data_IF_108409576278
#
_entry.id   IF_108409576278
#
_cell.length_a   1.000
_cell.length_b   1.000
_cell.length_c   1.000
_cell.angle_alpha   90.00
_cell.angle_beta   90.00
_cell.angle_gamma   90.00
#
_symmetry.space_group_name_H-M   'P 1'
#
loop_
_entity.id
_entity.type
_entity.pdbx_description
1 polymer ?
#
# COMPACT_ATOMS: atom_id res chain seq x y z
N UNK A 1 -5.52 -1.74 -3.62
CA UNK A 1 -5.16 0.06 -3.94
C UNK A 1 -5.10 0.40 -2.77
N UNK A 2 -4.56 1.81 -2.16
CA UNK A 2 -3.85 2.00 -1.12
C UNK A 2 -5.02 3.36 -0.65
N UNK A 3 -4.88 3.89 0.62
CA UNK A 3 -5.94 4.89 0.67
C UNK A 3 -5.09 6.15 0.81
N UNK A 4 -5.25 7.22 0.42
CA UNK A 4 -4.01 8.44 0.62
C UNK A 4 -4.05 8.67 2.11
N UNK A 5 -3.14 9.28 2.42
CA UNK A 5 -2.62 9.37 3.50
C UNK A 5 -2.28 11.21 3.49
N UNK A 6 -2.84 11.43 5.07
CA UNK A 6 -2.81 13.10 5.16
C UNK A 6 -1.36 13.06 5.10
N UNK A 7 -0.18 13.73 4.26
CA UNK A 7 0.82 13.93 4.49
C UNK A 7 1.52 15.10 3.77
N UNK A 8 2.25 15.18 3.83
CA UNK A 8 3.46 15.77 2.32
C UNK A 8 3.84 14.76 1.78
N UNK A 9 3.41 15.43 0.51
CA UNK A 9 3.76 14.55 -1.16
C UNK A 9 5.16 14.75 -1.07
N UNK A 10 5.79 13.77 -1.39
CA UNK A 10 6.98 13.38 -2.07
C UNK A 10 7.63 14.20 -2.94
N UNK A 11 9.04 14.76 -3.27
CA UNK A 11 9.26 15.31 -4.45
C UNK A 11 9.57 13.85 -5.67
N UNK A 12 10.03 14.16 -6.81
CA UNK A 12 9.95 13.03 -7.75
C UNK A 12 11.27 12.00 -7.82
N UNK A 13 12.29 13.10 -6.90
CA UNK A 13 13.88 12.46 -6.66
C UNK A 13 13.61 11.89 -5.39
N UNK A 14 12.86 11.92 -4.42
CA UNK A 14 12.43 10.76 -3.22
C UNK A 14 11.41 9.69 -3.48
N UNK A 15 10.80 10.08 -4.61
CA UNK A 15 9.99 8.68 -5.14
C UNK A 15 11.40 7.58 -5.95
N UNK A 16 11.99 8.40 -7.09
CA UNK A 16 12.96 7.88 -7.46
C UNK A 16 13.80 6.88 -6.31
N UNK A 17 14.57 7.17 -5.39
CA UNK A 17 15.19 7.14 -5.07
C UNK A 17 14.34 5.70 -3.79
N UNK A 18 13.53 6.05 -3.14
CA UNK A 18 12.48 4.93 -2.70
C UNK A 18 12.42 3.62 -3.75
N UNK A 19 12.05 3.99 -4.91
CA UNK A 19 11.68 2.57 -5.70
C UNK A 19 13.01 2.43 -6.80
N UNK A 20 14.24 2.69 -6.45
CA UNK A 20 15.57 2.18 -7.15
C UNK A 20 15.71 0.56 -7.01
N UNK A 21 15.31 0.15 -5.72
CA UNK A 21 16.00 -1.14 -5.96
C UNK A 21 14.60 -1.99 -6.50
N UNK A 22 13.62 -1.19 -6.76
CA UNK A 22 12.55 -2.35 -7.46
C UNK A 22 12.17 -2.04 -8.70
N UNK A 23 12.85 -0.32 -9.48
CA UNK A 23 12.96 -0.47 -10.75
C UNK A 23 13.98 -1.54 -11.42
N UNK A 24 15.34 -1.53 -10.89
CA UNK A 24 16.82 -1.86 -10.86
C UNK A 24 16.09 -3.52 -11.35
N UNK A 25 15.27 -4.46 -10.20
CA UNK A 25 14.66 -5.53 -10.50
C UNK A 25 13.52 -5.75 -11.40
N UNK A 26 13.36 -4.62 -12.52
CA UNK A 26 12.78 -5.15 -13.59
C UNK A 26 10.96 -4.50 -13.29
N UNK A 27 11.21 -3.78 -12.04
CA UNK A 27 9.74 -3.30 -11.95
C UNK A 27 9.82 -1.53 -12.17
N UNK A 28 8.14 -1.51 -12.87
CA UNK A 28 8.00 -0.68 -13.35
C UNK A 28 6.83 0.39 -12.38
N UNK A 29 7.32 2.27 -12.10
CA UNK A 29 6.71 2.90 -11.53
C UNK A 29 6.06 3.79 -12.31
N UNK A 30 4.62 3.53 -12.66
CA UNK A 30 3.87 4.08 -13.52
C UNK A 30 3.29 5.68 -12.91
N UNK A 31 4.03 6.82 -13.38
CA UNK A 31 3.10 8.28 -13.03
C UNK A 31 2.60 8.87 -14.06
N UNK A 32 2.19 7.76 -15.01
CA UNK A 32 1.36 9.07 -16.43
C UNK A 32 0.28 9.40 -16.21
N UNK A 33 0.02 10.41 -17.43
CA UNK A 33 -1.43 11.11 -16.90
C UNK A 33 -2.56 10.21 -16.84
N UNK A 34 -2.09 8.97 -17.24
CA UNK A 34 -3.39 8.09 -17.14
C UNK A 34 -3.54 7.41 -16.00
N UNK A 35 -2.18 7.09 -15.38
CA UNK A 35 -2.35 6.71 -14.25
C UNK A 35 -2.57 7.63 -13.12
N UNK A 36 -2.36 8.50 -13.34
CA UNK A 36 -2.53 9.60 -12.11
C UNK A 36 -4.30 10.29 -12.30
N UNK A 37 -4.68 9.88 -13.32
CA UNK A 37 -5.89 10.23 -13.99
C UNK A 37 -6.97 8.91 -13.05
N UNK A 38 -6.70 7.92 -13.69
CA UNK A 38 -7.24 6.84 -13.09
C UNK A 38 -6.93 6.78 -11.24
N UNK A 39 -5.80 6.75 -10.86
CA UNK A 39 -5.74 7.32 -9.15
C UNK A 39 -6.73 7.71 -8.60
N UNK A 40 -7.24 9.11 -9.66
CA UNK A 40 -8.00 10.08 -8.70
C UNK A 40 -9.33 9.62 -8.88
N UNK A 41 -9.91 9.31 -9.97
CA UNK A 41 -10.94 8.36 -10.49
C UNK A 41 -11.89 7.69 -9.12
N UNK A 42 -10.31 7.21 -8.59
CA UNK A 42 -10.93 5.75 -7.39
C UNK A 42 -10.47 6.37 -6.09
N UNK A 43 -10.10 7.86 -6.01
CA UNK A 43 -9.32 8.46 -4.91
C UNK A 43 -8.44 7.67 -4.34
N UNK A 44 -7.49 6.82 -4.77
CA UNK A 44 -6.58 6.22 -4.27
C UNK A 44 -5.63 6.25 -4.26
N UNK A 45 -4.31 6.69 -3.09
CA UNK A 45 -3.02 6.77 -2.80
C UNK A 45 -1.90 6.17 -3.78
N UNK A 46 -1.99 5.19 -4.49
CA UNK A 46 -1.41 4.32 -5.16
C UNK A 46 -2.35 3.04 -5.72
N UNK A 47 -1.59 2.31 -6.45
CA UNK A 47 -1.61 1.09 -6.69
C UNK A 47 -1.10 0.11 -6.95
N UNK A 48 -0.95 -1.11 -6.92
CA UNK A 48 -0.39 -2.54 -7.03
C UNK A 48 -1.08 -2.95 -8.17
N UNK A 49 -0.87 -3.06 -9.28
CA UNK A 49 -1.17 -4.13 -10.11
C UNK A 49 -0.64 -5.84 -10.65
N UNK A 50 0.64 -5.95 -10.23
CA UNK A 50 1.17 -7.23 -10.13
C UNK A 50 2.22 -6.61 -8.82
N UNK A 51 3.39 -7.57 -9.30
CA UNK A 51 5.04 -7.84 -9.04
C UNK A 51 5.67 -7.34 -9.41
N UNK A 52 5.30 -6.62 -10.59
CA UNK A 52 6.19 -5.59 -11.40
C UNK A 52 5.77 -4.08 -11.58
N UNK A 53 4.08 -3.78 -11.56
CA UNK A 53 4.05 -2.76 -11.82
C UNK A 53 3.16 -1.61 -10.69
N UNK A 54 3.35 -0.62 -10.44
CA UNK A 54 2.43 0.00 -9.85
C UNK A 54 2.41 1.27 -9.86
N UNK A 55 1.27 1.88 -9.77
CA UNK A 55 0.89 3.11 -9.80
C UNK A 55 0.83 3.87 -8.94
N UNK A 56 1.24 5.45 -9.01
CA UNK A 56 1.55 6.58 -8.07
C UNK A 56 0.99 7.78 -8.85
N UNK A 57 0.47 8.52 -8.02
CA UNK A 57 0.10 10.20 -7.96
C UNK A 57 1.35 10.64 -8.60
N UNK A 58 1.23 12.09 -8.87
CA UNK A 58 2.78 12.62 -8.72
C UNK A 58 2.94 13.31 -7.64
N UNK A 59 2.54 13.63 -6.41
CA UNK A 59 3.06 13.77 -5.21
C UNK A 59 2.48 12.52 -4.01
N UNK A 60 3.27 11.59 -4.50
CA UNK A 60 2.76 10.33 -3.66
C UNK A 60 2.93 10.53 -1.95
N UNK A 61 2.17 10.28 -1.13
CA UNK A 61 3.03 10.11 0.55
C UNK A 61 3.72 9.09 0.66
N UNK A 62 4.98 9.19 1.60
CA UNK A 62 5.89 8.26 1.96
C UNK A 62 5.52 6.93 1.89
N UNK A 63 4.55 6.99 3.23
CA UNK A 63 3.93 5.42 3.32
C UNK A 63 3.31 4.65 2.05
N UNK A 64 2.36 5.95 1.64
CA UNK A 64 1.56 5.46 0.13
C UNK A 64 2.79 4.59 -0.56
N UNK A 65 3.70 5.00 -1.17
CA UNK A 65 5.18 4.40 -1.88
C UNK A 65 5.33 3.28 -1.73
N UNK A 66 5.30 3.48 0.08
CA UNK A 66 6.29 1.40 0.55
C UNK A 66 4.95 0.30 0.88
N UNK A 67 3.92 1.40 0.76
CA UNK A 67 2.77 0.28 0.90
C UNK A 67 3.04 -0.27 -0.33
N UNK A 68 2.62 -0.15 -1.51
CA UNK A 68 2.59 -0.05 -3.04
C UNK A 68 3.69 -1.05 -2.96
N UNK A 69 5.08 -0.78 -2.54
CA UNK A 69 6.93 -1.82 -2.68
C UNK A 69 5.82 -3.01 -2.15
N UNK A 70 5.43 -2.85 -1.01
CA UNK A 70 5.28 -4.26 -0.22
C UNK A 70 3.93 -4.79 -0.97
N UNK A 71 3.04 -4.55 -1.31
CA UNK A 71 1.53 -4.88 -2.60
C UNK A 71 2.82 -5.80 -3.15
N UNK A 72 3.60 -5.13 -4.00
CA UNK A 72 4.31 -5.92 -4.79
C UNK A 72 5.55 -7.09 -4.45
N UNK A 73 5.78 -6.72 -3.48
CA UNK A 73 6.31 -8.04 -2.66
C UNK A 73 5.56 -9.13 -2.50
N UNK A 74 4.18 -9.12 -1.86
CA UNK A 74 3.59 -9.81 -1.72
C UNK A 74 3.08 -10.46 -2.86
N UNK A 75 2.88 -9.79 -4.11
CA UNK A 75 2.54 -10.76 -5.26
C UNK A 75 3.94 -11.86 -5.80
N UNK A 76 5.14 -11.05 -5.76
CA UNK A 76 6.10 -11.64 -6.06
C UNK A 76 6.59 -13.05 -4.82
N UNK A 77 6.25 -12.95 -3.66
CA UNK A 77 5.85 -14.31 -2.80
C UNK A 77 5.41 -15.21 -3.22
N UNK A 78 4.02 -15.04 -3.71
CA UNK A 78 3.26 -16.44 -4.46
C UNK A 78 1.91 -15.91 -3.65
N UNK A 79 1.50 -14.74 -2.83
CA UNK A 79 0.39 -14.56 -1.71
C UNK A 79 -0.36 -14.27 -2.37
N UNK A 80 -1.72 -15.30 -3.18
CA UNK A 80 -2.49 -14.76 -3.84
C UNK A 80 -3.44 -14.17 -2.76
N UNK A 81 -4.40 -13.06 -3.36
CA UNK A 81 -5.94 -12.61 -2.87
C UNK A 81 -6.61 -13.63 -2.66
N UNK A 82 -6.76 -14.07 -1.42
CA UNK A 82 -8.28 -15.18 -1.54
C UNK A 82 -9.18 -14.34 -1.84
N UNK A 83 -10.58 -15.25 -2.32
CA UNK A 83 -11.65 -14.58 -2.70
C UNK A 83 -12.21 -13.97 -1.22
N UNK A 84 -13.43 -13.05 -1.77
CA UNK A 84 -14.00 -12.31 -0.69
C UNK A 84 -13.41 -11.33 0.23
N UNK A 85 -14.19 -10.67 1.10
CA UNK A 85 -13.36 -9.67 1.66
C UNK A 85 -12.46 -9.86 3.12
N UNK A 86 -12.76 -11.34 3.33
CA UNK A 86 -11.36 -11.94 4.48
C UNK A 86 -9.99 -11.92 4.07
N UNK A 87 -10.14 -12.24 2.23
CA UNK A 87 -8.84 -12.57 1.90
C UNK A 87 -8.41 -11.26 1.71
N UNK A 88 -9.33 -10.05 1.36
CA UNK A 88 -8.39 -8.87 1.11
C UNK A 88 -8.31 -8.40 1.97
N UNK A 89 -9.06 -8.52 3.07
CA UNK A 89 -8.37 -8.16 4.77
C UNK A 89 -7.47 -8.48 5.24
N UNK A 90 -6.65 -9.77 5.16
CA UNK A 90 -5.78 -10.46 5.46
C UNK A 90 -4.33 -9.64 4.74
N UNK A 91 -4.83 -9.77 3.37
CA UNK A 91 -3.89 -9.18 1.99
C UNK A 91 -3.43 -7.75 2.58
N UNK A 92 -4.51 -7.20 3.25
CA UNK A 92 -4.21 -5.40 3.72
C UNK A 92 -4.05 -5.66 5.18
N UNK A 93 -3.89 -6.42 5.89
CA UNK A 93 -3.80 -6.22 7.29
C UNK A 93 -2.12 -6.51 7.50
N UNK A 94 -1.29 -7.81 6.58
CA UNK A 94 -0.26 -8.12 6.41
C UNK A 94 0.85 -6.87 5.99
N UNK A 95 0.23 -6.09 5.37
CA UNK A 95 1.09 -4.90 4.52
C UNK A 95 1.08 -3.73 5.91
N UNK A 96 -0.33 -3.52 6.28
CA UNK A 96 -0.10 -2.56 7.56
C UNK A 96 0.82 -2.98 8.52
N UNK A 97 0.90 -4.31 9.06
CA UNK A 97 2.00 -4.80 10.37
C UNK A 97 3.09 -4.38 9.54
N UNK A 98 3.68 -4.89 8.24
CA UNK A 98 4.80 -4.60 8.00
C UNK A 98 5.44 -3.24 7.70
N UNK A 99 4.69 -2.50 7.08
CA UNK A 99 4.88 -0.52 7.36
C UNK A 99 4.94 -0.21 8.63
N UNK A 100 3.94 -0.99 9.79
CA UNK A 100 4.64 -0.49 11.13
C UNK A 100 5.74 -0.87 11.40
N UNK A 101 6.11 -2.27 11.48
CA UNK A 101 6.98 -2.86 11.34
C UNK A 101 8.44 -1.98 11.58
N UNK A 102 8.17 -1.69 9.55
CA UNK A 102 9.63 -0.99 9.54
C UNK A 102 9.42 0.44 9.33
N UNK A 103 8.65 1.50 10.16
CA UNK A 103 8.50 2.54 10.64
C UNK A 103 9.39 3.89 10.54
N UNK A 104 10.13 3.22 11.02
CA UNK A 104 11.44 3.98 11.62
C UNK A 104 12.98 3.98 10.48
N UNK A 105 12.90 2.36 10.24
CA UNK A 105 13.98 2.15 9.00
C UNK A 105 13.64 3.11 7.91
N UNK A 106 12.24 3.15 7.57
CA UNK A 106 11.65 3.76 6.20
C UNK A 106 11.10 5.28 6.70
N UNK A 107 11.41 5.77 7.49
CA UNK A 107 11.11 6.82 8.16
C UNK A 107 9.78 7.94 8.13
N UNK A 108 9.07 6.69 8.23
CA UNK A 108 7.40 6.87 7.75
C UNK A 108 7.07 8.27 9.17
N UNK A 109 6.13 9.25 8.23
CA UNK A 109 5.70 10.37 9.06
C UNK A 109 4.88 10.26 10.55
N UNK A 110 4.80 10.18 11.33
CA UNK A 110 3.88 9.81 12.66
C UNK A 110 2.47 9.93 12.38
N UNK A 111 2.19 11.03 11.47
CA UNK A 111 0.60 11.53 11.34
C UNK A 111 0.17 10.17 10.37
N UNK A 112 0.96 9.50 9.19
CA UNK A 112 0.64 8.65 8.28
C UNK A 112 1.23 7.54 8.85
N UNK A 113 1.86 6.88 9.71
CA UNK A 113 1.81 5.77 10.91
C UNK A 113 0.62 5.90 12.07
N UNK A 114 0.16 6.98 12.29
CA UNK A 114 -0.82 7.19 13.04
C UNK A 114 -1.91 6.93 12.27
N UNK A 115 -2.53 6.87 11.31
CA UNK A 115 -3.43 6.46 10.52
C UNK A 115 -3.42 5.03 9.92
N UNK A 116 -1.98 4.37 9.71
CA UNK A 116 -1.71 3.52 9.58
C UNK A 116 -2.07 2.35 10.40
N UNK A 117 -2.25 2.57 11.60
CA UNK A 117 -2.70 2.06 13.08
C UNK A 117 -4.21 1.77 13.10
N UNK A 118 -4.63 3.58 13.04
CA UNK A 118 -6.23 2.94 12.85
C UNK A 118 -6.78 2.50 12.09
N UNK A 119 -6.44 2.64 10.80
CA UNK A 119 -6.84 1.33 9.91
C UNK A 119 -6.53 -0.08 10.03
N UNK A 120 -5.69 -0.22 10.35
CA UNK A 120 -4.83 -1.59 11.14
C UNK A 120 -6.00 -2.17 12.28
N UNK A 121 -6.59 -2.05 12.95
CA UNK A 121 -7.70 -1.72 14.02
C UNK A 121 -8.97 -1.68 13.47
N UNK A 122 -9.43 -0.65 12.91
CA UNK A 122 -10.88 -1.02 11.92
C UNK A 122 -10.32 -2.46 11.32
N UNK A 123 -9.58 -2.82 9.77
CA UNK A 123 -9.57 -4.13 9.26
C UNK A 123 -9.29 -5.11 10.55
N UNK A 124 -9.02 -5.15 11.49
CA UNK A 124 -8.91 -6.52 12.51
C UNK A 124 -10.10 -6.47 13.04
N UNK A 125 -10.89 -5.54 13.29
CA UNK A 125 -12.05 -5.67 13.92
C UNK A 125 -12.81 -6.14 12.74
N UNK A 126 -12.98 -5.97 11.82
CA UNK A 126 -13.83 -6.47 10.74
C UNK A 126 -13.62 -8.09 10.28
N UNK A 127 -12.04 -8.22 10.52
CA UNK A 127 -12.05 -9.74 10.27
C UNK A 127 -12.46 -10.49 11.02
N UNK A 128 -12.05 -9.59 12.15
CA UNK A 128 -12.89 -10.79 13.74
C UNK A 128 -14.29 -11.52 13.56
N UNK A 129 -15.61 -9.69 13.05
CA UNK A 129 -16.59 -10.00 12.93
C UNK A 129 -16.92 -10.82 11.44
N UNK A 130 -16.28 -11.11 10.84
CA UNK A 130 -16.13 -11.62 9.77
C UNK A 130 -16.32 -13.39 10.22
N UNK A 131 -14.98 -13.93 10.87
CA UNK A 131 -14.69 -14.78 11.46
C UNK A 131 -15.61 -15.62 12.40
N UNK A 132 -16.15 -14.30 13.39
CA UNK A 132 -17.07 -14.73 13.94
C UNK A 132 -18.88 -15.55 13.38
N UNK A 133 -19.04 -14.63 12.74
CA UNK A 133 -19.78 -14.89 11.77
C UNK A 133 -20.19 -16.74 10.88
N UNK A 134 -18.81 -17.01 10.78
CA UNK A 134 -18.62 -17.87 9.83
C UNK A 134 -18.97 -19.69 10.86
N UNK A 135 -18.19 -19.57 12.06
CA UNK A 135 -17.74 -19.93 13.20
C UNK A 135 -19.14 -19.80 13.86
N UNK A 136 -20.14 -18.97 13.75
CA UNK A 136 -21.70 -19.06 14.47
C UNK A 136 -22.94 -19.41 14.18
#
# INVERSE_FOLDING_TARGET
MSVGYRGRGLTQAEVDAITADFRAAGGVVDQSEDAQRYLQLRKAGGLTLNDKTILLPANPTRTAVYEELIHAEQFRRGVAIEAGRGGVLRFEIEAAETLIRNRHTWQLPVDEVRQVVENLRKMRAELHRLTARIEG
#
